data_IF_225201358584
#
_entry.id   IF_225201358584
#
_cell.length_a   1.000
_cell.length_b   1.000
_cell.length_c   1.000
_cell.angle_alpha   90.00
_cell.angle_beta   90.00
_cell.angle_gamma   90.00
#
_symmetry.space_group_name_H-M   'P 1'
#
loop_
_entity.id
_entity.type
_entity.pdbx_description
1 polymer ?
#
# COMPACT_ATOMS: atom_id res chain seq x y z
N UNK A 1 53.15 -35.36 -33.23
CA UNK A 1 52.25 -34.24 -33.06
C UNK A 1 50.48 -34.42 -33.55
N UNK A 2 49.79 -34.82 -33.74
CA UNK A 2 48.45 -35.49 -34.17
C UNK A 2 47.28 -35.15 -33.30
N UNK A 3 47.89 -35.55 -31.83
CA UNK A 3 47.33 -35.57 -30.45
C UNK A 3 47.00 -34.56 -30.27
N UNK A 4 48.01 -33.49 -30.15
CA UNK A 4 47.62 -32.33 -29.61
C UNK A 4 46.51 -30.82 -30.28
N UNK A 5 46.44 -31.26 -32.08
CA UNK A 5 45.54 -30.99 -32.58
C UNK A 5 44.10 -31.29 -32.05
N UNK A 6 44.05 -32.82 -31.76
CA UNK A 6 42.53 -33.17 -31.31
C UNK A 6 42.39 -32.81 -30.16
N UNK A 7 42.94 -32.57 -28.86
CA UNK A 7 42.95 -31.23 -27.89
C UNK A 7 42.45 -30.62 -27.68
N UNK A 8 43.21 -29.84 -28.98
CA UNK A 8 42.78 -28.19 -29.31
C UNK A 8 41.67 -28.45 -29.60
N UNK A 9 41.06 -29.23 -30.89
CA UNK A 9 39.84 -29.32 -31.32
C UNK A 9 38.10 -29.52 -30.22
N UNK A 10 38.93 -30.32 -28.96
CA UNK A 10 38.23 -30.88 -28.76
C UNK A 10 37.97 -29.50 -28.08
N UNK A 11 38.84 -28.55 -27.03
CA UNK A 11 38.70 -27.62 -26.21
C UNK A 11 38.28 -26.59 -26.78
N UNK A 12 38.08 -26.21 -28.20
CA UNK A 12 37.58 -24.75 -29.15
C UNK A 12 35.89 -25.55 -29.07
N UNK A 13 35.61 -27.15 -29.26
CA UNK A 13 33.62 -27.35 -29.33
C UNK A 13 33.65 -27.45 -28.19
N UNK A 14 34.25 -27.09 -27.08
CA UNK A 14 33.68 -27.36 -25.57
C UNK A 14 33.35 -25.75 -25.09
N UNK A 15 34.39 -24.89 -25.60
CA UNK A 15 34.18 -23.30 -25.71
C UNK A 15 32.81 -23.04 -26.05
N UNK A 16 32.82 -23.38 -27.34
CA UNK A 16 31.45 -22.79 -28.44
C UNK A 16 30.36 -23.41 -27.90
N UNK A 17 30.31 -24.20 -27.37
CA UNK A 17 29.11 -24.88 -26.98
C UNK A 17 28.61 -24.27 -25.51
N UNK A 18 29.57 -24.06 -24.76
CA UNK A 18 29.58 -23.55 -23.76
C UNK A 18 29.04 -21.69 -23.80
N UNK A 19 29.76 -21.29 -24.48
CA UNK A 19 29.32 -20.15 -24.67
C UNK A 19 27.92 -19.66 -25.71
N UNK A 20 27.69 -20.94 -26.30
CA UNK A 20 25.84 -20.36 -26.83
C UNK A 20 24.67 -21.05 -25.78
N UNK A 21 25.70 -20.93 -24.44
CA UNK A 21 24.50 -21.40 -23.33
C UNK A 21 23.94 -19.91 -22.63
N UNK A 22 24.01 -18.57 -23.44
CA UNK A 22 23.54 -17.31 -23.41
C UNK A 22 22.61 -17.33 -23.15
N UNK A 23 21.13 -18.55 -23.24
CA UNK A 23 20.37 -18.60 -22.86
C UNK A 23 19.87 -17.65 -21.40
N UNK A 24 21.07 -18.80 -20.61
CA UNK A 24 20.59 -18.36 -18.44
C UNK A 24 20.95 -16.52 -18.66
N UNK A 25 21.59 -15.88 -19.08
CA UNK A 25 21.84 -14.80 -19.08
C UNK A 25 20.51 -13.84 -19.55
N UNK A 26 20.23 -14.34 -20.81
CA UNK A 26 18.87 -13.85 -21.12
C UNK A 26 17.49 -13.75 -19.98
N UNK A 27 17.56 -14.93 -19.66
CA UNK A 27 16.73 -15.40 -18.95
C UNK A 27 16.34 -14.35 -17.65
N UNK A 28 18.08 -14.27 -17.17
CA UNK A 28 17.86 -13.26 -15.65
C UNK A 28 18.22 -12.06 -16.52
N UNK A 29 18.52 -11.41 -17.70
CA UNK A 29 18.34 -10.10 -17.90
C UNK A 29 16.28 -9.82 -17.69
N UNK A 30 16.08 -10.74 -18.60
CA UNK A 30 14.51 -10.43 -18.56
C UNK A 30 13.37 -10.34 -17.15
N UNK A 31 14.40 -10.92 -16.92
CA UNK A 31 13.75 -11.34 -14.51
C UNK A 31 14.13 -9.43 -14.24
N UNK A 32 15.59 -9.01 -14.38
CA UNK A 32 16.09 -8.29 -14.09
C UNK A 32 15.05 -6.91 -14.36
N UNK A 33 14.56 -6.75 -16.20
CA UNK A 33 14.12 -5.77 -16.47
C UNK A 33 12.18 -5.77 -16.60
N UNK A 34 12.13 -7.40 -15.91
CA UNK A 34 10.67 -7.25 -15.09
C UNK A 34 10.52 -6.41 -13.96
N UNK A 35 11.53 -6.80 -12.89
CA UNK A 35 11.51 -6.34 -11.26
C UNK A 35 11.45 -4.91 -11.72
N UNK A 36 12.40 -4.16 -12.43
CA UNK A 36 12.57 -2.74 -12.66
C UNK A 36 11.36 -2.04 -12.99
N UNK A 37 10.52 -2.64 -14.14
CA UNK A 37 9.24 -1.94 -14.59
C UNK A 37 8.18 -2.19 -13.26
N UNK A 38 7.94 -3.35 -12.75
CA UNK A 38 7.13 -3.02 -11.56
C UNK A 38 7.73 -2.44 -10.67
N UNK A 39 8.94 -2.06 -9.79
CA UNK A 39 9.53 -0.99 -9.19
C UNK A 39 9.59 0.29 -9.73
N UNK A 40 9.42 0.45 -11.48
CA UNK A 40 8.68 2.00 -11.71
C UNK A 40 7.45 1.96 -11.86
N UNK A 41 6.56 1.27 -11.90
CA UNK A 41 4.83 1.15 -11.70
C UNK A 41 4.90 1.26 -10.19
N UNK A 42 5.14 0.41 -8.74
CA UNK A 42 5.17 0.92 -7.85
C UNK A 42 5.46 2.56 -7.68
N UNK A 43 6.53 2.81 -8.28
CA UNK A 43 7.19 4.21 -7.86
C UNK A 43 6.53 5.30 -8.02
N UNK A 44 5.52 5.02 -9.54
CA UNK A 44 4.28 5.81 -10.00
C UNK A 44 3.35 5.72 -9.17
N UNK A 45 2.95 4.89 -8.63
CA UNK A 45 1.35 4.68 -7.72
C UNK A 45 1.67 5.64 -6.54
N UNK A 46 3.19 5.09 -6.07
CA UNK A 46 3.55 5.99 -4.89
C UNK A 46 3.28 7.61 -5.30
N UNK A 47 4.16 8.18 -5.98
CA UNK A 47 3.73 9.70 -6.65
C UNK A 47 2.19 9.98 -6.12
N UNK A 48 1.77 9.40 -7.46
CA UNK A 48 -0.01 9.44 -7.17
C UNK A 48 -0.89 8.94 -6.08
N UNK A 49 0.07 8.50 -4.95
CA UNK A 49 -1.18 8.61 -3.75
C UNK A 49 -0.44 9.58 -3.01
N UNK A 50 0.61 10.11 -2.79
CA UNK A 50 1.09 11.33 -2.50
C UNK A 50 0.63 12.61 -3.06
N UNK A 51 0.32 12.92 -4.47
CA UNK A 51 -0.46 13.56 -5.27
C UNK A 51 -1.66 14.00 -4.67
N UNK A 52 -2.76 12.87 -4.85
CA UNK A 52 -3.58 12.75 -3.57
C UNK A 52 -4.02 12.91 -2.53
N UNK A 53 -3.28 12.44 -1.37
CA UNK A 53 -2.93 13.32 -0.24
C UNK A 53 -2.76 14.36 -0.48
N UNK A 54 -1.97 15.14 -0.98
CA UNK A 54 -1.77 16.83 -0.96
C UNK A 54 -3.34 17.21 -1.19
N UNK A 55 -4.13 16.73 -2.46
CA UNK A 55 -5.27 17.53 -2.43
C UNK A 55 -6.14 17.06 -1.95
N UNK A 56 -6.43 16.05 -0.78
CA UNK A 56 -7.74 15.43 -0.32
C UNK A 56 -7.11 16.41 1.87
N UNK A 57 -5.70 17.30 1.70
CA UNK A 57 -6.04 18.13 3.14
C UNK A 57 -5.74 19.39 2.42
N UNK A 58 -6.33 19.44 1.01
CA UNK A 58 -6.54 20.63 0.31
C UNK A 58 -5.47 21.55 0.04
N UNK A 59 -4.27 21.22 -0.40
CA UNK A 59 -3.03 21.29 -0.86
C UNK A 59 -3.13 20.97 -2.45
N UNK A 60 -2.02 21.54 -3.24
CA UNK A 60 -2.44 21.38 -5.19
C UNK A 60 -3.73 21.56 -5.35
N UNK A 61 -4.53 21.99 -5.03
CA UNK A 61 -5.79 22.50 -5.64
C UNK A 61 -6.29 22.99 -7.22
N UNK A 62 -4.96 23.71 -7.03
CA UNK A 62 -5.00 24.45 -8.75
C UNK A 62 -4.83 23.63 -9.81
N UNK A 63 -4.10 22.38 -9.75
CA UNK A 63 -3.66 21.53 -10.94
C UNK A 63 -4.84 20.87 -11.17
N UNK A 64 -6.19 20.98 -10.04
CA UNK A 64 -7.00 20.19 -10.50
C UNK A 64 -8.21 20.50 -11.61
N UNK A 65 -8.86 19.65 -12.58
CA UNK A 65 -10.13 20.72 -13.11
C UNK A 65 -11.45 21.20 -12.02
N UNK A 66 -12.18 21.74 -12.42
CA UNK A 66 -13.28 22.27 -12.06
C UNK A 66 -14.54 20.84 -11.13
N UNK A 67 -14.69 19.32 -12.10
CA UNK A 67 -15.07 18.25 -12.52
C UNK A 67 -14.23 18.06 -11.54
N UNK A 68 -13.41 17.17 -11.01
CA UNK A 68 -12.22 17.30 -10.24
C UNK A 68 -12.49 17.23 -8.80
N UNK A 69 -12.68 18.86 -8.82
CA UNK A 69 -12.46 19.69 -7.08
C UNK A 69 -14.23 18.92 -7.03
N UNK A 70 -15.16 19.23 -7.86
CA UNK A 70 -16.44 19.12 -7.20
C UNK A 70 -16.37 17.50 -6.80
N UNK A 71 -15.54 16.30 -7.43
CA UNK A 71 -15.36 14.82 -7.17
C UNK A 71 -14.84 14.87 -5.92
N UNK A 72 -13.75 15.58 -5.66
CA UNK A 72 -12.91 15.66 -4.52
C UNK A 72 -13.35 16.20 -3.41
N UNK A 73 -14.41 17.28 -2.97
CA UNK A 73 -15.48 17.55 -2.25
C UNK A 73 -16.75 16.81 -1.73
N UNK A 74 -17.13 16.33 -2.62
CA UNK A 74 -18.19 14.98 -2.48
C UNK A 74 -17.87 13.68 -1.75
N UNK A 75 -16.72 13.42 -1.78
CA UNK A 75 -15.75 12.62 -1.49
C UNK A 75 -15.67 13.06 0.30
N UNK A 76 -14.92 14.12 0.16
CA UNK A 76 -14.50 14.61 1.64
C UNK A 76 -15.67 14.87 2.49
N UNK A 77 -16.81 15.25 1.90
CA UNK A 77 -18.02 15.26 2.79
C UNK A 77 -18.75 14.06 3.07
N UNK A 78 -18.69 13.40 2.24
CA UNK A 78 -19.25 11.96 2.68
C UNK A 78 -18.17 11.13 4.07
N UNK A 79 -16.86 11.89 3.63
CA UNK A 79 -16.06 10.70 4.56
C UNK A 79 -15.83 11.48 5.56
N UNK A 80 -16.05 12.88 6.07
CA UNK A 80 -15.84 13.20 7.32
C UNK A 80 -17.97 13.20 8.03
N UNK A 81 -18.78 13.18 7.52
CA UNK A 81 -20.08 12.94 7.64
C UNK A 81 -19.60 11.57 8.67
N UNK A 82 -19.14 10.21 7.61
CA UNK A 82 -18.26 8.70 8.73
C UNK A 82 -18.32 9.27 9.90
N UNK A 83 -16.41 10.03 9.72
CA UNK A 83 -15.83 10.10 11.17
C UNK A 83 -16.51 10.67 12.23
N UNK A 84 -17.46 11.74 11.79
CA UNK A 84 -19.05 12.54 12.72
C UNK A 84 -19.51 11.47 13.23
N UNK A 85 -20.19 10.97 12.19
CA UNK A 85 -21.36 9.89 13.05
C UNK A 85 -20.49 8.81 13.72
N UNK A 86 -19.53 8.51 13.77
CA UNK A 86 -18.80 7.21 14.37
C UNK A 86 -18.34 7.67 15.77
N UNK A 87 -17.80 9.27 15.87
CA UNK A 87 -17.53 10.21 16.83
C UNK A 87 -18.71 10.09 17.72
N UNK A 88 -20.02 10.42 17.49
CA UNK A 88 -21.22 10.94 17.80
C UNK A 88 -21.94 9.34 18.87
N UNK A 89 -21.99 8.37 18.01
CA UNK A 89 -21.82 7.54 18.60
C UNK A 89 -21.41 6.99 19.59
N UNK A 90 -19.93 6.75 19.20
CA UNK A 90 -18.70 6.64 20.89
C UNK A 90 -18.88 7.54 21.95
N UNK A 91 -19.30 8.46 21.46
CA UNK A 91 -19.61 9.37 22.69
C UNK A 91 -21.21 9.01 23.08
N UNK A 92 -21.83 9.03 22.63
CA UNK A 92 -23.35 8.37 22.95
C UNK A 92 -22.81 7.03 23.99
N UNK A 93 -22.18 6.13 23.29
CA UNK A 93 -22.68 5.34 23.82
C UNK A 93 -21.74 5.38 25.45
N UNK A 94 -20.25 6.21 25.55
CA UNK A 94 -19.69 6.42 26.34
C UNK A 94 -20.72 6.76 27.94
N UNK A 95 -21.46 7.69 27.18
CA UNK A 95 -22.41 8.75 28.34
C UNK A 95 -23.42 7.86 28.59
N UNK A 96 -23.71 6.89 27.86
CA UNK A 96 -25.07 6.32 28.56
C UNK A 96 -24.65 5.25 29.52
N UNK A 97 -23.11 4.47 29.32
CA UNK A 97 -22.00 3.63 29.97
C UNK A 97 -22.08 4.50 31.55
N UNK A 98 -21.53 5.54 31.23
CA UNK A 98 -21.13 6.36 32.45
C UNK A 98 -22.64 6.63 33.16
N UNK A 99 -23.69 6.82 32.55
CA UNK A 99 -25.46 7.10 33.29
C UNK A 99 -25.69 5.63 34.01
N UNK A 100 -25.41 5.03 33.54
CA UNK A 100 -25.73 3.19 33.96
C UNK A 100 -24.99 3.53 35.16
N UNK A 101 -23.69 3.68 35.04
CA UNK A 101 -22.77 3.04 36.46
C UNK A 101 -23.27 4.06 37.26
N UNK A 102 -23.24 5.61 37.23
CA UNK A 102 -24.00 6.31 38.23
C UNK A 102 -25.26 5.94 38.75
N UNK A 103 -26.12 6.00 37.70
CA UNK A 103 -27.95 4.92 39.13
C UNK A 103 -27.10 3.73 39.38
N UNK A 104 -26.40 3.11 38.98
CA UNK A 104 -25.94 1.85 39.61
C UNK A 104 -25.25 2.13 41.05
N UNK A 105 -24.52 3.42 41.11
CA UNK A 105 -23.95 3.62 42.03
C UNK A 105 -24.67 4.08 42.80
N UNK A 106 -25.94 5.35 42.51
CA UNK A 106 -26.53 5.55 43.33
C UNK A 106 -27.55 4.75 44.17
N UNK A 107 -28.18 3.84 43.42
CA UNK A 107 -29.10 2.91 43.88
C UNK A 107 -28.16 1.86 44.93
N UNK A 108 -27.01 1.27 44.24
CA UNK A 108 -26.59 1.14 45.72
C UNK A 108 -26.39 1.61 47.28
N UNK A 109 -26.14 2.97 47.14
CA UNK A 109 -25.86 3.86 47.77
C UNK A 109 -27.32 4.31 49.00
N UNK A 110 -28.17 4.10 48.08
CA UNK A 110 -29.44 4.01 48.44
C UNK A 110 -30.07 2.78 49.12
N UNK A 111 -29.79 1.70 48.33
CA UNK A 111 -30.49 0.78 48.80
C UNK A 111 -29.59 -0.46 49.20
N UNK A 112 -27.93 -0.33 49.75
CA UNK A 112 -27.15 -0.99 50.25
C UNK A 112 -26.77 -2.66 49.45
N UNK A 113 -26.62 -2.77 48.09
CA UNK A 113 -26.71 -3.88 47.45
C UNK A 113 -24.91 -3.93 47.87
N UNK A 114 -25.22 -5.45 48.48
CA UNK A 114 -23.63 -6.04 48.52
C UNK A 114 -22.95 -6.16 47.23
N UNK A 115 -21.30 -6.87 47.53
CA UNK A 115 -20.80 -6.89 45.69
C UNK A 115 -21.40 -7.78 45.12
#
# INVERSE_FOLDING_TARGET
>A
MEKNEIVRATIDRYKKHHADSTSTGSVSEANTQYYQQEASKLRRQIRDIQTYNRQIVGDALSSLSPRDLKNLEGKLEKAIGRVRCKKVNSNFVARFHCFTITVRQKLRYVYGFPE
#
